data_IF_467020509427
#
_entry.id   IF_467020509427
#
_cell.length_a   1.000
_cell.length_b   1.000
_cell.length_c   1.000
_cell.angle_alpha   90.00
_cell.angle_beta   90.00
_cell.angle_gamma   90.00
#
_symmetry.space_group_name_H-M   'P 1'
#
loop_
_entity.id
_entity.type
_entity.pdbx_description
1 polymer ?
#
# COMPACT_ATOMS: atom_id res chain seq x y z
N UNK A 1 -48.62 -57.55 -36.66
CA UNK A 1 -48.73 -58.34 -35.48
C UNK A 1 -47.26 -58.38 -34.42
N UNK A 2 -46.89 -58.34 -33.52
CA UNK A 2 -45.07 -58.24 -32.64
C UNK A 2 -45.21 -59.50 -31.95
N UNK A 3 -44.13 -59.43 -31.81
CA UNK A 3 -43.41 -60.05 -30.45
C UNK A 3 -41.99 -61.27 -30.85
N UNK A 4 -40.94 -60.03 -30.99
CA UNK A 4 -39.77 -59.86 -29.49
C UNK A 4 -39.44 -61.56 -28.96
N UNK A 5 -37.64 -61.28 -28.65
CA UNK A 5 -37.19 -61.71 -27.61
C UNK A 5 -35.40 -61.75 -27.90
N UNK A 6 -34.77 -60.72 -27.34
CA UNK A 6 -34.43 -60.51 -26.23
C UNK A 6 -33.12 -61.39 -26.72
N UNK A 7 -32.38 -60.20 -26.65
CA UNK A 7 -30.49 -60.35 -26.77
C UNK A 7 -30.49 -59.48 -25.08
N UNK A 8 -29.83 -60.12 -24.62
CA UNK A 8 -29.52 -59.61 -22.77
C UNK A 8 -28.37 -58.55 -22.98
N UNK A 9 -28.37 -57.54 -22.89
CA UNK A 9 -27.51 -56.45 -22.06
C UNK A 9 -27.19 -56.48 -21.37
N UNK A 10 -25.94 -56.63 -20.74
CA UNK A 10 -25.29 -56.63 -19.24
C UNK A 10 -25.21 -54.71 -19.10
N UNK A 11 -26.21 -54.18 -18.20
CA UNK A 11 -26.54 -52.82 -17.47
C UNK A 11 -25.19 -52.78 -16.24
N UNK A 12 -24.54 -52.11 -16.87
CA UNK A 12 -23.15 -51.54 -15.19
C UNK A 12 -24.24 -50.32 -14.57
N UNK A 13 -24.35 -50.46 -13.48
CA UNK A 13 -24.96 -49.10 -12.94
C UNK A 13 -23.99 -48.28 -12.37
N UNK A 14 -23.21 -47.47 -13.10
CA UNK A 14 -22.44 -46.67 -12.76
C UNK A 14 -23.08 -45.70 -11.93
N UNK A 15 -23.16 -46.18 -10.66
CA UNK A 15 -23.05 -45.03 -9.41
C UNK A 15 -22.73 -43.60 -10.32
N UNK A 16 -23.68 -42.39 -9.81
CA UNK A 16 -22.93 -41.24 -10.28
C UNK A 16 -21.79 -41.10 -9.37
N UNK A 17 -20.86 -40.49 -9.58
CA UNK A 17 -19.97 -39.98 -8.91
C UNK A 17 -20.41 -38.43 -9.10
N UNK A 18 -20.48 -37.90 -8.22
CA UNK A 18 -21.48 -36.32 -8.10
C UNK A 18 -19.85 -35.52 -8.45
N UNK A 19 -19.85 -34.91 -10.27
CA UNK A 19 -19.12 -34.15 -10.06
C UNK A 19 -18.90 -32.78 -8.84
N UNK A 20 -17.50 -32.75 -8.72
CA UNK A 20 -17.29 -31.69 -7.52
C UNK A 20 -17.63 -30.21 -7.83
N UNK A 21 -18.36 -30.17 -9.30
CA UNK A 21 -18.52 -28.74 -9.22
C UNK A 21 -20.06 -28.59 -8.72
N UNK A 22 -20.94 -29.74 -8.33
CA UNK A 22 -22.27 -29.44 -8.03
C UNK A 22 -22.21 -28.97 -6.15
N UNK A 23 -21.28 -29.62 -5.46
CA UNK A 23 -20.64 -28.94 -4.13
C UNK A 23 -20.02 -27.72 -4.06
N UNK A 24 -19.26 -27.13 -5.29
CA UNK A 24 -18.86 -25.66 -5.43
C UNK A 24 -19.85 -25.12 -5.82
N UNK A 25 -20.78 -25.16 -6.45
CA UNK A 25 -22.08 -24.29 -6.57
C UNK A 25 -22.84 -24.41 -5.29
N UNK A 26 -22.88 -24.93 -4.76
CA UNK A 26 -24.04 -25.50 -3.41
C UNK A 26 -23.15 -23.95 -2.57
N UNK A 27 -21.52 -24.69 -2.34
CA UNK A 27 -21.07 -23.85 -1.33
C UNK A 27 -20.93 -21.99 -1.95
N UNK A 28 -20.83 -21.77 -3.14
CA UNK A 28 -20.96 -20.23 -3.55
C UNK A 28 -22.42 -19.81 -3.28
N UNK A 29 -23.61 -20.72 -3.48
CA UNK A 29 -24.97 -20.21 -2.99
C UNK A 29 -25.19 -20.38 -1.45
N UNK A 30 -24.20 -21.19 -0.22
CA UNK A 30 -24.33 -20.80 1.47
C UNK A 30 -23.65 -19.72 1.82
N UNK A 31 -22.81 -19.54 0.77
CA UNK A 31 -21.62 -18.28 1.46
C UNK A 31 -22.50 -16.73 1.30
N UNK A 32 -23.55 -16.71 0.60
CA UNK A 32 -24.61 -15.44 -0.10
C UNK A 32 -24.98 -14.57 0.97
N UNK A 33 -25.49 -16.06 1.94
CA UNK A 33 -26.52 -15.85 3.03
C UNK A 33 -26.36 -15.36 4.67
N UNK A 34 -24.89 -14.85 4.92
CA UNK A 34 -24.73 -14.67 6.45
C UNK A 34 -23.46 -13.27 6.06
N UNK A 35 -23.32 -12.60 5.32
CA UNK A 35 -22.98 -10.73 5.03
C UNK A 35 -23.86 -10.31 5.60
N UNK A 36 -23.96 -10.16 7.04
CA UNK A 36 -24.56 -8.65 7.86
C UNK A 36 -24.60 -7.63 6.94
N UNK A 37 -25.40 -6.69 6.14
CA UNK A 37 -24.96 -5.33 5.56
C UNK A 37 -24.05 -4.62 6.56
N UNK A 38 -22.68 -4.64 5.21
CA UNK A 38 -21.53 -3.69 5.50
C UNK A 38 -22.62 -2.76 5.64
N UNK A 39 -22.15 -2.10 7.23
CA UNK A 39 -22.66 -0.41 7.29
C UNK A 39 -22.27 -0.07 6.08
N UNK A 40 -23.33 0.61 5.89
CA UNK A 40 -23.62 1.43 4.64
C UNK A 40 -21.91 2.77 4.66
N UNK A 41 -20.99 2.01 4.03
CA UNK A 41 -19.82 2.54 3.42
C UNK A 41 -20.52 4.23 3.70
N UNK A 42 -20.53 5.46 4.67
CA UNK A 42 -20.91 6.69 4.44
C UNK A 42 -20.67 7.26 3.33
N UNK A 43 -21.88 7.34 2.09
CA UNK A 43 -21.14 8.07 0.96
C UNK A 43 -20.23 9.30 1.85
N UNK A 44 -19.15 9.66 1.87
CA UNK A 44 -18.54 10.64 2.46
C UNK A 44 -19.02 11.67 1.29
N UNK A 45 -19.76 12.58 1.96
CA UNK A 45 -20.05 13.77 0.75
C UNK A 45 -18.51 13.95 0.14
N UNK A 46 -18.86 13.94 -1.27
CA UNK A 46 -17.39 13.56 -2.28
C UNK A 46 -17.25 15.47 -2.05
N UNK A 47 -16.52 15.74 -0.82
CA UNK A 47 -15.57 17.01 -0.95
C UNK A 47 -14.58 16.46 -2.13
N UNK A 48 -14.31 17.76 -2.77
CA UNK A 48 -13.24 17.52 -4.09
C UNK A 48 -11.77 17.92 -3.13
N UNK A 49 -10.99 17.43 -3.77
CA UNK A 49 -9.76 17.20 -3.15
C UNK A 49 -9.00 18.99 -2.85
N UNK A 50 -9.87 20.32 -3.53
CA UNK A 50 -9.57 21.11 -3.31
C UNK A 50 -10.57 22.06 -2.32
N UNK A 51 -11.63 21.79 -2.40
CA UNK A 51 -12.75 22.00 -0.79
C UNK A 51 -11.57 21.30 0.60
N UNK A 52 -11.44 20.13 0.15
CA UNK A 52 -10.56 19.03 1.50
C UNK A 52 -9.07 20.01 1.72
N UNK A 53 -8.67 20.39 0.88
CA UNK A 53 -7.19 21.54 1.11
C UNK A 53 -7.88 22.70 1.71
N UNK A 54 -8.64 23.25 1.33
CA UNK A 54 -9.27 24.20 1.58
C UNK A 54 -9.25 24.76 3.12
N UNK A 55 -10.69 23.25 3.52
CA UNK A 55 -10.83 23.05 5.10
C UNK A 55 -9.79 22.90 6.03
N UNK A 56 -9.03 21.84 5.58
CA UNK A 56 -7.76 21.45 6.31
C UNK A 56 -6.45 23.08 6.61
N UNK A 57 -6.38 23.88 5.47
CA UNK A 57 -5.61 24.79 5.89
C UNK A 57 -6.18 25.98 6.55
N UNK A 58 -7.77 26.04 6.80
CA UNK A 58 -8.59 27.22 8.00
C UNK A 58 -8.15 26.37 9.13
N UNK A 59 -8.07 25.32 9.44
CA UNK A 59 -8.49 24.57 10.97
C UNK A 59 -7.18 24.41 11.07
N UNK A 60 -5.29 24.23 11.16
CA UNK A 60 -4.24 23.77 11.09
C UNK A 60 -3.58 25.01 11.59
N UNK A 61 -2.60 24.85 12.40
CA UNK A 61 -1.51 25.35 12.49
C UNK A 61 -0.37 24.95 11.99
N UNK A 62 0.48 24.90 11.68
CA UNK A 62 1.65 24.93 11.35
C UNK A 62 2.88 25.03 12.32
N UNK A 63 3.32 23.39 12.16
CA UNK A 63 4.30 23.19 12.96
C UNK A 63 5.28 22.53 12.22
N UNK A 64 6.81 23.18 12.15
CA UNK A 64 7.80 22.53 10.91
C UNK A 64 8.61 20.98 11.74
N UNK A 65 8.32 20.41 11.09
CA UNK A 65 9.07 18.53 11.47
C UNK A 65 10.40 18.65 11.22
N UNK A 66 10.95 18.32 12.66
CA UNK A 66 12.79 18.91 12.64
C UNK A 66 12.97 17.64 13.60
N UNK A 67 12.57 16.31 12.87
CA UNK A 67 13.40 14.90 13.67
C UNK A 67 14.70 14.55 12.65
N UNK A 68 15.66 15.38 13.12
CA UNK A 68 16.75 14.60 12.80
C UNK A 68 17.56 13.51 13.49
N UNK A 69 18.70 12.62 13.40
CA UNK A 69 19.45 11.49 13.90
C UNK A 69 18.90 11.18 14.73
N UNK A 70 17.77 11.88 15.99
CA UNK A 70 17.66 11.74 17.33
C UNK A 70 16.99 10.34 17.60
N UNK A 71 15.78 9.84 16.79
CA UNK A 71 15.85 8.16 16.42
C UNK A 71 16.65 7.03 16.75
N UNK A 72 18.01 7.68 17.02
CA UNK A 72 19.39 6.54 16.36
C UNK A 72 20.65 7.08 17.21
N UNK A 73 20.19 8.32 17.93
CA UNK A 73 21.16 8.58 19.34
C UNK A 73 22.08 7.90 19.54
N UNK A 74 23.23 8.05 19.45
CA UNK A 74 24.63 6.77 20.37
C UNK A 74 24.74 5.54 19.19
N UNK A 75 24.39 5.54 18.48
CA UNK A 75 24.84 4.56 17.01
C UNK A 75 25.70 5.79 16.07
N UNK A 76 26.58 5.34 15.81
CA UNK A 76 27.88 6.24 14.97
C UNK A 76 27.48 6.06 13.30
N UNK A 77 27.58 7.17 13.14
CA UNK A 77 27.06 7.09 11.21
C UNK A 77 27.87 6.11 10.39
N UNK A 78 28.88 5.96 10.36
CA UNK A 78 29.67 4.90 10.34
C UNK A 78 29.55 3.26 10.50
N UNK A 79 28.33 3.35 11.12
CA UNK A 79 27.69 1.89 11.76
C UNK A 79 26.40 1.66 10.95
N UNK A 80 26.19 3.05 9.66
CA UNK A 80 25.09 2.62 8.89
C UNK A 80 25.49 2.43 7.62
N UNK A 81 24.32 1.62 7.05
CA UNK A 81 24.48 1.48 5.74
C UNK A 81 23.90 1.99 4.85
N UNK A 82 24.34 3.15 3.85
CA UNK A 82 23.21 3.33 2.87
C UNK A 82 22.46 2.35 2.23
N UNK A 83 21.59 1.97 1.88
CA UNK A 83 21.60 0.91 0.68
C UNK A 83 21.07 1.25 -0.50
N UNK A 84 19.73 2.97 -0.46
CA UNK A 84 19.30 3.07 -1.64
C UNK A 84 18.79 4.86 -1.53
N UNK A 85 18.93 5.66 -2.81
CA UNK A 85 18.73 6.85 -2.39
C UNK A 85 17.39 7.08 -3.46
N UNK A 86 16.39 7.85 -3.27
CA UNK A 86 15.60 8.24 -4.59
C UNK A 86 15.28 9.96 -3.92
N UNK A 87 15.13 10.90 -5.04
CA UNK A 87 14.61 12.57 -5.46
C UNK A 87 12.85 12.40 -5.30
N UNK A 88 12.15 12.97 -4.60
CA UNK A 88 11.21 13.19 -4.38
C UNK A 88 10.85 14.27 -6.43
N UNK A 89 9.89 13.53 -6.83
CA UNK A 89 8.69 13.87 -8.16
C UNK A 89 7.81 13.63 -7.84
N UNK A 90 7.15 15.04 -8.11
CA UNK A 90 5.53 15.06 -8.46
C UNK A 90 5.22 14.30 -10.25
N UNK A 91 4.10 13.66 -10.09
CA UNK A 91 3.41 12.88 -11.53
C UNK A 91 2.95 14.51 -11.99
N UNK A 92 2.62 15.30 -11.04
CA UNK A 92 1.94 15.99 -12.36
C UNK A 92 2.37 17.83 -11.78
N UNK A 93 3.31 18.20 -13.00
CA UNK A 93 3.32 19.65 -12.85
C UNK A 93 1.90 20.85 -12.75
N UNK A 94 1.47 21.75 -11.74
CA UNK A 94 3.16 22.36 -11.24
C UNK A 94 3.80 22.37 -9.91
N UNK A 95 3.42 20.98 -9.71
CA UNK A 95 3.53 20.85 -7.79
C UNK A 95 4.97 20.80 -7.66
N UNK A 96 5.82 21.64 -7.01
CA UNK A 96 7.27 22.21 -6.31
C UNK A 96 7.05 20.97 -5.10
N UNK A 97 7.10 19.82 -5.59
CA UNK A 97 8.13 19.05 -4.82
C UNK A 97 9.07 18.74 -4.42
N UNK A 98 9.51 19.14 -3.37
CA UNK A 98 11.12 19.19 -3.14
C UNK A 98 11.52 17.92 -2.22
N UNK A 99 13.05 17.22 -2.25
CA UNK A 99 13.41 16.57 -1.58
C UNK A 99 14.09 15.06 -1.81
N UNK A 100 14.63 14.29 -0.68
CA UNK A 100 15.11 13.02 -1.01
C UNK A 100 14.92 12.44 -0.16
N UNK A 101 14.87 11.09 -0.40
CA UNK A 101 14.52 9.64 0.78
C UNK A 101 16.10 8.89 0.53
N UNK A 102 16.62 8.75 1.91
CA UNK A 102 17.37 8.01 1.71
C UNK A 102 17.16 6.49 2.79
N UNK A 103 17.40 5.20 2.38
CA UNK A 103 17.19 3.88 2.85
C UNK A 103 17.98 3.63 3.73
N UNK A 104 18.36 3.46 4.92
CA UNK A 104 19.31 3.13 5.45
C UNK A 104 19.42 1.49 6.27
N UNK A 105 20.55 1.02 7.02
CA UNK A 105 20.35 -0.54 7.29
C UNK A 105 21.44 -0.60 8.73
N UNK A 106 21.01 -0.79 9.56
CA UNK A 106 22.06 -0.77 10.88
C UNK A 106 21.89 -2.26 11.22
N UNK A 107 23.59 -2.81 10.68
CA UNK A 107 24.06 -4.06 11.15
C UNK A 107 24.05 -4.44 12.48
N UNK A 108 23.55 -5.11 12.80
CA UNK A 108 24.01 -5.98 14.31
C UNK A 108 22.30 -5.59 15.25
N UNK A 109 21.66 -4.95 14.71
CA UNK A 109 20.24 -4.36 15.16
C UNK A 109 18.92 -5.25 13.92
N UNK A 110 19.63 -5.69 12.99
CA UNK A 110 19.18 -5.83 11.71
C UNK A 110 18.22 -5.28 11.32
N UNK A 111 17.97 -3.61 11.80
CA UNK A 111 16.95 -2.31 11.73
C UNK A 111 16.92 -1.43 10.42
N UNK A 112 16.02 -1.60 9.77
CA UNK A 112 15.80 -0.54 8.61
C UNK A 112 15.33 0.73 8.94
N UNK A 113 15.85 1.99 8.35
CA UNK A 113 15.00 2.88 8.18
C UNK A 113 14.89 3.77 7.03
N UNK A 114 13.93 4.65 6.96
CA UNK A 114 14.18 5.67 5.53
C UNK A 114 14.66 7.04 6.30
N UNK A 115 15.38 7.90 5.90
CA UNK A 115 15.77 9.09 6.06
C UNK A 115 14.58 10.10 4.90
N UNK A 116 14.25 11.24 5.34
CA UNK A 116 13.41 12.02 4.76
C UNK A 116 14.33 13.35 5.09
N UNK A 117 14.64 14.08 3.89
CA UNK A 117 15.92 15.22 3.74
C UNK A 117 14.92 16.01 2.77
N UNK A 118 14.50 16.88 3.36
CA UNK A 118 14.53 18.50 3.32
C UNK A 118 13.43 18.57 1.70
N UNK A 119 12.17 17.58 2.70
CA UNK A 119 11.23 16.96 2.32
C UNK A 119 10.07 17.73 2.36
N UNK A 120 9.74 18.74 1.31
CA UNK A 120 8.69 19.85 1.73
C UNK A 120 7.35 19.20 0.57
N UNK A 121 6.19 18.89 0.71
CA UNK A 121 4.76 18.49 0.31
C UNK A 121 3.77 19.40 0.94
N UNK A 122 2.78 19.97 -0.20
CA UNK A 122 1.85 20.91 -0.15
C UNK A 122 1.19 19.76 0.53
N UNK A 123 0.53 20.71 1.56
CA UNK A 123 0.15 20.48 3.00
C UNK A 123 -1.93 20.02 2.14
N UNK A 124 -2.40 18.57 2.95
CA UNK A 124 -3.22 18.53 2.56
C UNK A 124 -4.04 17.01 3.73
N UNK A 125 -4.64 16.87 3.56
CA UNK A 125 -5.46 15.73 4.30
C UNK A 125 -5.43 14.24 3.89
N UNK A 126 -4.98 13.56 5.14
CA UNK A 126 -5.27 12.15 4.58
C UNK A 126 -4.31 11.37 4.13
N UNK A 127 -3.31 12.66 3.48
CA UNK A 127 -1.59 11.67 3.46
C UNK A 127 -1.09 10.50 3.51
N UNK A 128 -1.05 9.22 3.09
CA UNK A 128 -0.26 8.23 3.63
C UNK A 128 0.93 8.22 2.73
N UNK A 129 2.08 7.89 3.44
CA UNK A 129 3.57 7.45 2.59
C UNK A 129 3.79 5.85 2.62
N UNK A 130 3.97 5.39 1.63
CA UNK A 130 4.12 4.16 1.62
C UNK A 130 5.78 3.94 1.20
N UNK A 131 5.39 2.40 0.53
CA UNK A 131 6.82 1.67 -0.31
C UNK A 131 5.96 1.54 -1.15
N UNK A 132 6.27 1.24 -2.29
CA UNK A 132 5.44 0.79 -3.58
C UNK A 132 6.41 -0.25 -4.44
N UNK A 133 6.04 -1.52 -5.00
CA UNK A 133 6.97 -2.29 -6.17
C UNK A 133 7.07 -1.62 -7.22
N UNK A 134 6.33 -0.71 -7.20
CA UNK A 134 5.74 -0.05 -8.52
C UNK A 134 7.33 0.82 -8.68
N UNK A 135 7.98 1.32 -9.60
CA UNK A 135 8.88 2.36 -9.65
C UNK A 135 8.77 3.50 -9.80
N UNK A 136 7.85 3.57 -10.81
CA UNK A 136 7.35 5.17 -10.21
C UNK A 136 5.50 5.86 -10.34
N UNK A 137 4.79 4.99 -9.24
CA UNK A 137 3.50 5.09 -9.95
C UNK A 137 3.13 6.75 -10.04
N UNK A 138 2.13 6.75 -10.45
CA UNK A 138 1.68 7.93 -11.52
C UNK A 138 0.30 8.78 -10.78
N UNK A 139 -0.90 7.19 -10.35
CA UNK A 139 -2.10 7.43 -9.81
C UNK A 139 -1.80 6.25 -8.67
N UNK A 140 -3.14 6.94 -8.04
CA UNK A 140 -3.01 5.58 -6.75
C UNK A 140 -3.42 4.23 -7.32
N UNK A 141 -4.58 4.18 -8.34
CA UNK A 141 -4.45 3.30 -8.89
C UNK A 141 -3.10 2.57 -8.91
N UNK A 142 -2.24 2.85 -9.79
CA UNK A 142 -0.66 2.50 -9.79
C UNK A 142 -0.40 2.10 -8.35
N UNK A 143 -0.20 2.13 -7.39
CA UNK A 143 0.06 2.22 -6.27
C UNK A 143 -1.05 0.83 -5.91
N UNK A 144 -2.16 0.57 -6.23
CA UNK A 144 -3.46 -0.38 -5.73
C UNK A 144 -2.94 -1.27 -6.07
N UNK A 145 -2.36 -1.51 -7.29
CA UNK A 145 -2.38 -2.28 -8.06
C UNK A 145 -0.60 -2.81 -7.35
N UNK A 146 0.13 -2.06 -7.68
CA UNK A 146 1.06 -2.88 -7.00
C UNK A 146 0.93 -3.09 -5.65
N UNK A 147 2.14 -4.35 -4.87
CA UNK A 147 2.33 -4.50 -3.77
C UNK A 147 2.83 -2.95 -2.92
N UNK A 148 1.90 -2.86 -2.23
CA UNK A 148 2.33 -1.75 -1.53
C UNK A 148 2.52 -1.64 0.06
N UNK A 149 3.23 -0.87 0.76
CA UNK A 149 3.50 -0.96 2.24
C UNK A 149 3.41 0.50 2.84
N UNK A 150 2.27 0.42 3.98
CA UNK A 150 1.70 1.74 4.85
C UNK A 150 3.09 1.45 5.50
N UNK A 151 3.54 2.84 5.55
CA UNK A 151 4.32 3.56 7.10
C UNK A 151 4.25 4.15 7.68
N UNK A 152 3.00 5.46 7.22
CA UNK A 152 3.00 6.80 8.26
C UNK A 152 1.70 7.39 7.39
N UNK A 153 0.71 7.83 8.32
CA UNK A 153 -0.03 8.60 8.16
C UNK A 153 0.46 10.27 7.96
N UNK A 154 0.56 11.19 7.10
CA UNK A 154 0.96 12.26 7.53
C UNK A 154 -0.65 13.22 6.67
N UNK A 155 -0.48 14.60 7.63
CA UNK A 155 -1.33 15.69 7.13
C UNK A 155 -0.33 16.85 6.75
N UNK A 156 0.81 16.91 7.60
CA UNK A 156 1.40 18.05 7.09
C UNK A 156 3.20 17.52 6.88
N UNK A 157 4.16 18.20 6.32
CA UNK A 157 5.38 17.45 6.53
C UNK A 157 6.42 18.65 5.56
N UNK A 158 7.12 19.56 6.48
CA UNK A 158 8.03 19.97 6.26
C UNK A 158 9.31 19.34 6.75
N UNK A 159 10.44 19.62 6.03
CA UNK A 159 12.01 19.59 7.30
C UNK A 159 12.10 17.61 6.95
N UNK A 160 12.82 17.53 7.94
CA UNK A 160 13.61 16.28 8.22
C UNK A 160 12.67 15.06 8.94
N UNK A 161 12.48 13.87 8.59
CA UNK A 161 12.38 12.87 9.64
C UNK A 161 12.64 11.22 8.88
N UNK A 162 12.84 11.03 10.11
CA UNK A 162 13.54 9.36 10.36
C UNK A 162 12.09 8.40 10.31
N UNK A 163 11.97 7.17 9.28
CA UNK A 163 10.53 6.51 9.57
C UNK A 163 11.66 5.26 9.79
N UNK A 164 11.45 4.69 11.02
CA UNK A 164 11.72 3.08 11.37
C UNK A 164 10.98 2.09 10.86
N UNK A 165 11.16 1.25 10.21
CA UNK A 165 10.19 -0.23 9.80
C UNK A 165 10.93 -1.24 10.77
N UNK A 166 10.08 -1.41 11.68
CA UNK A 166 9.77 -2.55 12.58
C UNK A 166 10.34 -3.86 11.87
N UNK A 167 11.34 -4.63 12.46
CA UNK A 167 11.76 -5.94 11.88
C UNK A 167 10.87 -7.10 11.93
N UNK A 168 9.74 -7.01 12.73
CA UNK A 168 8.43 -8.24 12.94
C UNK A 168 8.07 -7.45 11.52
N UNK A 169 7.94 -6.46 10.90
CA UNK A 169 6.75 -6.55 9.52
C UNK A 169 7.66 -6.38 8.54
N UNK A 170 8.99 -7.38 8.72
CA UNK A 170 9.87 -7.95 7.71
C UNK A 170 10.16 -9.09 7.69
N UNK A 171 9.78 -9.97 8.05
CA UNK A 171 9.87 -11.58 8.51
C UNK A 171 9.82 -11.74 7.39
N UNK A 172 9.88 -11.77 6.17
CA UNK A 172 9.91 -12.57 4.92
C UNK A 172 11.02 -11.73 4.10
N UNK A 173 11.61 -13.08 3.47
CA UNK A 173 12.62 -11.78 2.33
C UNK A 173 11.91 -11.18 0.80
N UNK A 174 11.01 -11.40 0.87
CA UNK A 174 10.15 -10.60 -0.31
C UNK A 174 9.75 -9.18 0.27
N UNK A 175 9.43 -8.87 1.86
CA UNK A 175 9.03 -8.00 2.13
C UNK A 175 10.22 -6.70 2.54
N UNK A 176 11.21 -7.05 2.16
CA UNK A 176 12.28 -6.52 2.80
C UNK A 176 12.31 -5.06 2.12
N UNK A 177 12.48 -3.99 2.66
CA UNK A 177 12.71 -2.42 2.10
C UNK A 177 13.01 -2.74 0.94
N UNK A 178 14.22 -3.07 0.94
CA UNK A 178 15.11 -3.09 -0.67
C UNK A 178 14.26 -3.38 -1.99
N UNK A 179 13.41 -4.52 -1.64
CA UNK A 179 12.70 -4.77 -2.68
C UNK A 179 11.74 -4.16 -3.75
N UNK A 180 11.31 -2.91 -2.91
CA UNK A 180 10.29 -2.18 -3.33
C UNK A 180 11.11 -0.78 -4.31
N UNK A 181 10.06 -0.69 -5.02
CA UNK A 181 10.57 0.22 -6.52
C UNK A 181 10.73 1.53 -6.09
N UNK A 182 9.94 2.20 -5.14
CA UNK A 182 9.83 3.61 -4.67
C UNK A 182 9.21 4.08 -3.35
N UNK A 183 9.43 5.25 -2.99
CA UNK A 183 8.53 5.79 -1.70
C UNK A 183 7.38 6.65 -2.71
N UNK A 184 6.20 6.17 -2.17
CA UNK A 184 4.80 7.04 -2.41
C UNK A 184 4.84 7.68 -1.56
N UNK A 185 3.91 9.38 -2.02
CA UNK A 185 2.90 9.74 -1.52
C UNK A 185 1.63 10.02 -2.17
N UNK A 186 0.62 9.65 -1.31
CA UNK A 186 -0.79 9.74 -2.07
C UNK A 186 -1.92 9.51 -1.10
N UNK A 187 -2.90 10.43 -1.61
CA UNK A 187 -4.00 10.17 -0.60
C UNK A 187 -4.81 9.03 -1.29
N UNK A 188 -4.94 8.36 -0.53
CA UNK A 188 -5.99 7.12 -0.59
C UNK A 188 -7.82 7.16 -0.58
N UNK A 189 -7.85 8.35 -0.36
CA UNK A 189 -9.44 8.72 -0.62
C UNK A 189 -9.81 9.19 -1.60
N UNK A 190 -9.11 9.74 -2.20
CA UNK A 190 -9.10 10.44 -4.22
C UNK A 190 -8.32 9.92 -4.91
N UNK A 191 -7.63 8.80 -4.50
CA UNK A 191 -6.65 8.08 -5.29
C UNK A 191 -5.42 9.22 -6.25
N UNK A 192 -4.85 9.79 -5.71
CA UNK A 192 -3.80 11.03 -6.59
C UNK A 192 -2.41 10.41 -5.66
N UNK A 193 -1.44 10.16 -6.25
CA UNK A 193 -0.30 10.68 -5.96
C UNK A 193 0.31 11.94 -5.97
N UNK A 194 0.64 12.16 -4.81
CA UNK A 194 1.51 13.59 -4.51
C UNK A 194 2.42 13.87 -5.00
N UNK A 195 3.46 12.87 -4.72
CA UNK A 195 5.04 12.87 -4.84
C UNK A 195 5.20 11.38 -4.83
N UNK A 196 6.49 10.74 -5.54
CA UNK A 196 6.71 9.39 -5.57
C UNK A 196 8.51 9.80 -6.19
N UNK A 197 9.46 9.22 -5.00
CA UNK A 197 10.79 9.25 -5.00
C UNK A 197 10.82 7.61 -5.86
N UNK A 198 12.02 7.59 -6.33
CA UNK A 198 12.50 6.41 -7.12
C UNK A 198 13.74 5.79 -6.32
N UNK A 199 13.58 4.59 -5.84
CA UNK A 199 14.34 4.23 -5.01
C UNK A 199 16.03 3.51 -6.01
N UNK A 200 16.93 4.32 -5.84
CA UNK A 200 17.95 3.32 -6.85
C UNK A 200 19.10 2.62 -6.24
#
# INVERSE_FOLDING_TARGET
MALIAAVLGFLFAVKPVWSTSAQMQADLLADDAQLLPTVPTQVLPSISWDEAIAGYLSSHNYEPIQQQLAAYDGIQPREFFKLREGVLVAPTVPNDVAGSVKLYFIPGRELFFLRLEDFDVPVGPGYQIGLSKARAPRSGKDVRLAEYRFLSRMNDFQGNRNIMLHPESLLRAEDRPTRYGSLVIWNADYDIVIATATLN
#
